data_IF_315891491057
#
_entry.id   IF_315891491057
#
_cell.length_a   1.000
_cell.length_b   1.000
_cell.length_c   1.000
_cell.angle_alpha   90.00
_cell.angle_beta   90.00
_cell.angle_gamma   90.00
#
_symmetry.space_group_name_H-M   'P 1'
#
loop_
_entity.id
_entity.type
_entity.pdbx_description
1 polymer ?
#
# COMPACT_ATOMS: atom_id res chain seq x y z
N UNK A 1 11.58 -12.15 7.73
CA UNK A 1 10.30 -13.09 7.70
C UNK A 1 10.09 -12.51 6.82
N UNK A 2 8.87 -12.98 6.56
CA UNK A 2 7.88 -12.61 5.42
C UNK A 2 6.82 -11.86 5.57
N UNK A 3 6.61 -10.36 5.82
CA UNK A 3 5.39 -9.50 5.78
C UNK A 3 5.37 -8.26 4.78
N UNK A 4 4.38 -7.57 5.47
CA UNK A 4 4.05 -6.28 4.10
C UNK A 4 4.99 -5.52 4.37
N UNK A 5 5.31 -4.75 3.30
CA UNK A 5 6.87 -3.47 3.31
C UNK A 5 5.65 -2.48 4.12
N UNK A 6 6.47 -1.59 5.15
CA UNK A 6 6.14 -0.07 5.61
C UNK A 6 5.59 0.79 4.54
N UNK A 7 4.31 1.08 3.78
CA UNK A 7 4.29 1.67 2.61
C UNK A 7 3.08 2.10 2.64
N UNK A 8 1.82 1.57 2.85
CA UNK A 8 0.90 2.13 2.87
C UNK A 8 -0.29 2.09 3.60
N UNK A 9 -0.91 2.89 3.93
CA UNK A 9 -2.38 2.85 5.26
C UNK A 9 -3.17 1.73 4.90
N UNK A 10 -3.96 0.96 4.01
CA UNK A 10 -4.42 -0.35 3.37
C UNK A 10 -3.87 -1.29 3.50
N UNK A 11 -2.51 -1.53 3.29
CA UNK A 11 -1.79 -2.69 2.94
C UNK A 11 -1.67 -2.87 4.41
N UNK A 12 -1.25 -1.94 5.31
CA UNK A 12 -0.74 -2.22 6.82
C UNK A 12 -2.25 -2.42 7.93
N UNK A 13 -3.75 -2.86 7.05
CA UNK A 13 -4.35 -2.82 8.07
C UNK A 13 -4.53 -4.23 7.58
N UNK A 14 -4.94 -4.71 8.70
CA UNK A 14 -5.49 -6.63 8.65
C UNK A 14 -6.60 -6.91 7.89
N UNK A 15 -6.61 -7.61 6.86
CA UNK A 15 -8.18 -7.98 5.95
C UNK A 15 -9.78 -8.27 7.14
N UNK A 16 -9.52 -8.65 8.48
CA UNK A 16 -10.28 -7.92 8.61
C UNK A 16 -10.75 -6.93 9.75
N UNK A 17 -10.37 -6.03 8.97
CA UNK A 17 -10.21 -4.43 9.65
C UNK A 17 -10.53 -3.65 8.29
N UNK A 18 -10.75 -3.96 7.00
CA UNK A 18 -10.91 -3.75 5.83
C UNK A 18 -12.14 -3.25 5.50
N UNK A 19 -12.96 -2.04 4.71
CA UNK A 19 -14.10 -2.38 4.83
C UNK A 19 -14.80 -2.70 3.52
N UNK A 20 -14.18 -2.90 2.15
CA UNK A 20 -14.45 -3.49 1.17
C UNK A 20 -14.08 -4.72 0.55
N UNK A 21 -14.67 -5.42 0.40
CA UNK A 21 -14.02 -7.01 0.04
C UNK A 21 -12.90 -7.17 -0.67
N UNK A 22 -12.33 -5.73 -1.08
CA UNK A 22 -10.98 -5.36 -2.24
C UNK A 22 -10.35 -4.18 -1.14
N UNK A 23 -8.96 -3.91 -1.53
CA UNK A 23 -8.28 -2.68 -0.94
C UNK A 23 -8.48 -1.86 -2.38
N UNK A 24 -8.19 -1.07 -2.86
CA UNK A 24 -8.67 -0.10 -3.95
C UNK A 24 -7.72 -0.49 -4.65
N UNK A 25 -8.06 0.47 -6.03
CA UNK A 25 -7.05 -0.53 -7.51
C UNK A 25 -5.81 0.51 -7.20
N UNK A 26 -5.70 1.17 -6.67
CA UNK A 26 -4.46 2.06 -6.57
C UNK A 26 -3.76 1.55 -5.74
N UNK A 27 -3.67 1.32 -4.61
CA UNK A 27 -3.07 0.34 -3.81
C UNK A 27 -2.81 -1.32 -4.27
N UNK A 28 -3.77 -1.98 -5.10
CA UNK A 28 -3.22 -3.12 -5.66
C UNK A 28 -2.41 -3.47 -6.38
N UNK A 29 -2.36 -2.16 -7.13
CA UNK A 29 -1.41 -1.75 -8.44
C UNK A 29 -0.07 -1.46 -8.14
N UNK A 30 0.04 -0.60 -7.41
CA UNK A 30 0.99 0.38 -6.88
C UNK A 30 1.48 -0.07 -5.37
N UNK A 31 1.80 -1.05 -4.69
CA UNK A 31 1.61 -1.38 -3.61
C UNK A 31 2.73 -2.59 -4.06
N UNK A 32 4.03 -2.97 -2.68
CA UNK A 32 3.94 -4.58 -2.91
C UNK A 32 3.61 -5.25 -1.99
N UNK A 33 3.13 -6.29 -2.38
CA UNK A 33 2.55 -7.48 -1.53
C UNK A 33 3.96 -8.01 -0.72
N UNK A 34 3.46 -8.69 0.12
CA UNK A 34 4.27 -9.65 1.07
C UNK A 34 5.67 -9.97 0.75
N UNK A 35 7.09 -9.36 1.72
CA UNK A 35 8.11 -9.50 0.80
C UNK A 35 8.87 -10.18 2.03
N UNK A 36 9.59 -10.73 1.64
CA UNK A 36 11.00 -11.36 3.51
C UNK A 36 11.66 -10.15 3.18
N UNK A 37 12.26 -9.87 4.46
CA UNK A 37 13.11 -8.91 4.75
C UNK A 37 13.10 -8.94 6.26
N UNK A 38 13.85 -7.42 6.81
CA UNK A 38 13.94 -6.73 8.01
C UNK A 38 13.41 -5.42 8.34
N UNK A 39 11.98 -5.57 8.91
CA UNK A 39 12.01 -3.89 9.63
C UNK A 39 12.33 -3.95 11.02
N UNK A 40 12.37 -2.43 11.29
CA UNK A 40 12.48 -2.03 12.05
C UNK A 40 11.14 -0.78 11.91
N UNK A 41 10.97 -0.22 13.72
CA UNK A 41 9.69 0.46 13.89
C UNK A 41 10.22 1.38 15.20
N UNK A 42 9.77 2.05 15.31
CA UNK A 42 9.85 3.20 16.52
C UNK A 42 7.84 3.84 16.59
N UNK A 43 7.89 4.02 17.63
CA UNK A 43 6.02 4.55 18.13
C UNK A 43 6.21 5.28 19.56
N UNK A 44 5.49 6.41 18.99
CA UNK A 44 5.04 7.01 20.73
C UNK A 44 3.47 7.27 20.12
N UNK A 45 3.06 7.88 21.03
CA UNK A 45 1.54 8.73 21.53
C UNK A 45 1.28 9.28 19.99
N UNK A 46 2.39 10.17 19.17
CA UNK A 46 1.87 10.60 18.35
C UNK A 46 2.64 10.55 17.18
N UNK A 47 3.79 9.90 16.70
CA UNK A 47 4.90 9.53 15.80
C UNK A 47 4.47 7.60 16.31
N UNK A 48 4.57 7.69 14.96
CA UNK A 48 5.27 5.95 14.42
C UNK A 48 6.24 6.68 13.01
N UNK A 49 6.99 5.25 12.88
CA UNK A 49 8.08 5.30 12.26
C UNK A 49 8.71 4.41 12.02
N UNK A 50 8.94 3.51 10.61
CA UNK A 50 8.97 2.23 10.51
C UNK A 50 9.91 1.90 8.89
N UNK A 51 10.81 1.44 9.18
CA UNK A 51 11.60 1.13 7.51
C UNK A 51 12.33 -0.07 7.53
N UNK A 52 12.82 -0.52 6.65
CA UNK A 52 13.38 -1.90 6.36
C UNK A 52 13.81 -2.49 4.73
N UNK A 53 14.64 -3.05 4.98
CA UNK A 53 14.99 -4.23 3.64
C UNK A 53 14.62 -5.43 2.97
N UNK A 54 14.30 -4.70 1.85
CA UNK A 54 13.15 -6.44 1.62
C UNK A 54 14.08 -6.91 0.28
N UNK A 55 13.80 -8.60 0.11
CA UNK A 55 14.19 -9.09 -1.30
C UNK A 55 13.07 -8.69 -2.25
N UNK A 56 13.08 -8.49 -3.20
CA UNK A 56 11.98 -8.29 -4.09
C UNK A 56 11.26 -9.63 -4.66
N UNK A 57 11.59 -10.62 -4.71
CA UNK A 57 11.24 -11.77 -4.35
C UNK A 57 10.29 -12.55 -3.29
N UNK A 58 9.25 -13.65 -3.88
CA UNK A 58 8.75 -14.27 -2.57
C UNK A 58 9.43 -15.64 -2.85
N UNK A 59 9.64 -16.17 -1.64
CA UNK A 59 10.82 -17.23 -1.11
C UNK A 59 10.66 -18.01 -2.04
N UNK A 60 9.60 -18.31 -3.02
CA UNK A 60 9.41 -19.74 -4.05
C UNK A 60 9.94 -19.50 -5.25
N UNK A 61 10.62 -18.24 -5.83
CA UNK A 61 11.09 -18.17 -6.87
C UNK A 61 12.16 -18.47 -7.04
N UNK A 62 13.16 -19.59 -7.18
CA UNK A 62 14.33 -19.62 -7.24
C UNK A 62 15.20 -19.91 -8.75
N UNK A 63 14.17 -19.57 -9.62
CA UNK A 63 14.35 -19.42 -11.34
C UNK A 63 15.02 -18.30 -12.04
N UNK A 64 15.75 -17.03 -10.20
CA UNK A 64 16.50 -15.96 -10.81
C UNK A 64 17.99 -15.72 -10.82
N UNK A 65 18.28 -15.40 -11.79
CA UNK A 65 20.58 -15.00 -11.35
C UNK A 65 20.07 -14.03 -10.63
N UNK A 66 19.57 -12.87 -10.61
CA UNK A 66 20.30 -11.91 -9.10
C UNK A 66 18.36 -11.90 -8.51
N UNK A 67 18.56 -11.36 -7.07
CA UNK A 67 17.50 -10.79 -6.72
C UNK A 67 17.43 -9.32 -6.30
N UNK A 68 16.50 -9.16 -6.77
CA UNK A 68 16.07 -7.35 -6.30
C UNK A 68 16.21 -7.13 -5.15
N UNK A 69 16.17 -5.78 -4.88
CA UNK A 69 15.77 -5.27 -3.01
C UNK A 69 14.80 -4.34 -3.21
N UNK A 70 14.46 -4.28 -2.47
CA UNK A 70 13.47 -2.55 -2.33
C UNK A 70 14.14 -2.41 -0.52
N UNK A 71 13.95 -1.39 -0.80
CA UNK A 71 14.13 -0.57 1.05
C UNK A 71 12.35 0.28 0.98
N UNK A 72 12.29 0.33 1.93
CA UNK A 72 10.72 0.94 2.20
C UNK A 72 10.68 1.95 3.72
N UNK A 73 10.07 2.66 3.91
CA UNK A 73 9.94 3.58 4.61
C UNK A 73 8.28 4.17 4.95
N UNK A 74 7.93 4.63 6.13
CA UNK A 74 7.07 5.05 6.45
C UNK A 74 6.59 5.99 7.93
N UNK A 75 6.38 7.05 7.61
CA UNK A 75 5.92 7.63 8.89
C UNK A 75 5.13 8.62 9.12
N UNK A 76 4.34 8.46 10.28
CA UNK A 76 3.26 8.80 10.42
C UNK A 76 3.23 9.67 12.10
N UNK A 77 2.26 10.91 11.40
CA UNK A 77 2.03 11.78 12.54
C UNK A 77 0.65 11.58 13.06
N UNK A 78 0.17 11.69 14.67
CA UNK A 78 -1.00 11.72 14.67
C UNK A 78 -1.08 13.26 15.97
N UNK A 79 -1.53 14.25 15.50
CA UNK A 79 -1.83 15.13 16.16
C UNK A 79 -3.07 15.16 16.85
N UNK A 80 -3.94 14.13 17.00
CA UNK A 80 -5.20 14.27 17.47
C UNK A 80 -4.98 12.36 17.74
N UNK A 81 -5.29 12.15 18.93
CA UNK A 81 -5.20 10.82 19.27
C UNK A 81 -6.01 10.61 20.51
N UNK A 82 -7.48 10.07 20.56
CA UNK A 82 -8.33 10.40 21.51
C UNK A 82 -9.48 8.98 20.97
N UNK A 83 -10.33 8.51 21.98
CA UNK A 83 -10.97 7.59 21.72
C UNK A 83 -11.66 7.66 20.66
N UNK A 84 -12.61 8.99 20.74
CA UNK A 84 -13.54 9.42 19.32
C UNK A 84 -12.91 10.31 18.32
N UNK A 85 -11.59 10.26 18.30
CA UNK A 85 -11.32 11.25 17.56
C UNK A 85 -9.63 11.15 16.89
N UNK A 86 -9.44 11.04 15.68
CA UNK A 86 -8.24 10.62 15.39
C UNK A 86 -7.55 11.73 14.23
N UNK A 87 -6.20 12.39 14.09
CA UNK A 87 -5.91 12.76 12.95
C UNK A 87 -4.72 12.07 12.49
N UNK A 88 -4.70 11.42 11.71
CA UNK A 88 -3.40 10.29 10.94
C UNK A 88 -3.03 10.59 9.77
N UNK A 89 -1.89 11.72 9.79
CA UNK A 89 -1.21 12.02 8.12
C UNK A 89 0.28 11.13 8.10
N UNK A 90 0.52 10.79 7.17
CA UNK A 90 1.51 9.48 7.17
C UNK A 90 2.10 10.24 5.42
N UNK A 91 3.10 9.55 5.35
CA UNK A 91 4.33 9.93 4.11
C UNK A 91 5.05 8.19 3.81
N UNK A 92 5.04 8.00 2.87
CA UNK A 92 6.05 6.60 2.66
C UNK A 92 6.58 6.76 1.46
N UNK A 93 7.74 6.33 1.74
CA UNK A 93 8.99 6.44 0.49
C UNK A 93 9.13 4.78 -0.06
N UNK A 94 9.26 4.32 -1.28
CA UNK A 94 9.88 2.69 -1.44
C UNK A 94 11.20 3.64 -2.72
N UNK A 95 11.91 2.45 -2.28
CA UNK A 95 13.00 2.26 -3.38
C UNK A 95 13.17 0.77 -4.08
N UNK A 96 13.10 0.27 -5.16
CA UNK A 96 12.83 -0.71 -5.52
C UNK A 96 14.10 -1.12 -6.93
N UNK A 97 14.76 -2.18 -7.12
CA UNK A 97 15.53 -2.52 -8.15
C UNK A 97 14.53 -4.07 -8.61
N UNK A 98 14.70 -4.55 -9.78
CA UNK A 98 14.14 -5.01 -10.14
C UNK A 98 15.21 -6.63 -10.32
N UNK A 99 14.58 -7.84 -10.37
CA UNK A 99 15.27 -9.56 -10.46
C UNK A 99 15.81 -9.87 -11.79
N UNK A 100 16.57 -10.07 -11.67
CA UNK A 100 17.71 -10.33 -13.06
C UNK A 100 17.19 -11.77 -13.54
N UNK A 101 16.36 -12.08 -14.39
CA UNK A 101 15.71 -13.24 -15.15
C UNK A 101 16.86 -14.53 -15.83
N UNK A 102 16.97 -15.58 -15.87
CA UNK A 102 17.87 -16.23 -16.39
C UNK A 102 17.47 -16.06 -17.78
N UNK A 103 16.57 -15.92 -18.53
CA UNK A 103 16.01 -15.67 -19.53
C UNK A 103 16.27 -14.25 -19.98
N UNK A 104 16.58 -13.57 -21.09
CA UNK A 104 17.26 -12.44 -21.61
C UNK A 104 15.68 -11.49 -22.00
N UNK A 105 14.67 -12.55 -21.99
CA UNK A 105 13.58 -11.94 -22.38
C UNK A 105 12.65 -11.76 -21.48
N UNK A 106 13.19 -12.24 -19.82
CA UNK A 106 12.28 -11.72 -18.96
C UNK A 106 13.07 -11.20 -17.89
N UNK A 107 14.30 -10.02 -18.45
CA UNK A 107 14.76 -9.46 -17.48
C UNK A 107 14.12 -8.14 -17.05
N UNK A 108 14.29 -7.54 -15.93
CA UNK A 108 14.18 -6.44 -15.56
C UNK A 108 12.82 -5.72 -15.81
N UNK A 109 11.71 -7.02 -15.44
CA UNK A 109 10.11 -6.33 -15.45
C UNK A 109 9.49 -5.99 -14.11
N UNK A 110 8.93 -5.05 -14.51
CA UNK A 110 7.79 -5.13 -13.57
C UNK A 110 6.36 -4.80 -14.22
N UNK A 111 5.63 -5.47 -13.42
CA UNK A 111 4.36 -5.48 -13.83
C UNK A 111 2.88 -5.44 -12.47
N UNK A 112 2.65 -4.14 -12.98
CA UNK A 112 1.60 -3.36 -12.20
C UNK A 112 -0.14 -3.99 -12.61
N UNK A 113 -0.66 -4.32 -11.72
CA UNK A 113 -1.99 -4.85 -11.93
C UNK A 113 -3.19 -4.56 -11.08
N UNK A 114 -4.25 -4.23 -11.09
CA UNK A 114 -5.63 -4.09 -10.64
C UNK A 114 -6.42 -4.74 -11.05
N UNK A 115 -6.72 -6.02 -10.21
CA UNK A 115 -7.60 -6.85 -10.29
C UNK A 115 -8.78 -6.17 -9.97
N UNK A 116 -9.76 -7.09 -11.25
CA UNK A 116 -11.79 -6.56 -11.00
C UNK A 116 -12.14 -6.41 -9.15
N UNK A 117 -12.93 -5.88 -8.72
CA UNK A 117 -13.75 -5.79 -7.38
C UNK A 117 -14.13 -7.43 -6.90
N UNK A 118 -14.29 -8.51 -8.30
CA UNK A 118 -14.95 -9.50 -7.92
C UNK A 118 -13.33 -10.55 -7.79
N UNK A 119 -13.35 -10.94 -6.79
CA UNK A 119 -12.51 -12.27 -6.25
C UNK A 119 -12.90 -13.33 -7.18
N UNK A 120 -14.09 -13.14 -7.20
CA UNK A 120 -14.40 -14.63 -8.69
C UNK A 120 -13.58 -14.27 -10.37
N UNK A 121 -13.90 -13.38 -10.34
CA UNK A 121 -13.08 -13.08 -11.64
C UNK A 121 -11.70 -12.62 -11.53
N UNK A 122 -10.32 -13.21 -12.13
CA UNK A 122 -9.56 -12.79 -12.30
C UNK A 122 -9.16 -11.80 -13.12
N UNK A 123 -10.00 -11.69 -14.26
CA UNK A 123 -9.46 -10.60 -14.55
C UNK A 123 -8.93 -8.87 -14.51
N UNK A 124 -7.78 -8.32 -14.52
CA UNK A 124 -7.28 -7.13 -14.77
C UNK A 124 -8.04 -5.87 -14.88
N UNK A 125 -8.62 -5.38 -14.54
CA UNK A 125 -9.09 -3.88 -15.05
C UNK A 125 -8.59 -2.94 -15.57
N UNK A 126 -6.70 -3.45 -15.17
CA UNK A 126 -5.63 -2.35 -15.02
C UNK A 126 -4.70 -3.06 -15.52
N UNK A 127 -3.86 -3.16 -16.27
CA UNK A 127 -2.59 -3.58 -16.17
C UNK A 127 -1.43 -2.72 -17.29
N UNK A 128 -0.42 -3.26 -16.98
CA UNK A 128 0.85 -2.51 -17.35
C UNK A 128 1.74 -3.46 -16.83
N UNK A 129 2.94 -3.89 -18.57
CA UNK A 129 4.23 -4.50 -18.15
C UNK A 129 5.31 -3.38 -18.52
N UNK A 130 5.99 -3.33 -17.62
CA UNK A 130 7.17 -2.31 -18.13
C UNK A 130 8.43 -3.42 -17.83
N UNK A 131 9.35 -3.11 -18.95
CA UNK A 131 10.70 -4.04 -19.45
C UNK A 131 11.66 -2.83 -19.72
N UNK A 132 12.94 -3.13 -19.24
CA UNK A 132 14.21 -2.74 -19.09
C UNK A 132 14.60 -1.37 -17.92
N UNK A 133 13.48 -2.45 -16.77
CA UNK A 133 13.71 -1.41 -15.38
C UNK A 133 14.99 -1.67 -15.18
N UNK A 134 15.62 -0.34 -14.68
CA UNK A 134 16.52 -0.08 -13.94
C UNK A 134 16.62 0.38 -12.58
N UNK A 135 15.40 0.84 -11.72
CA UNK A 135 15.30 0.72 -11.14
C UNK A 135 13.91 1.94 -11.29
N UNK A 136 12.87 1.63 -9.42
CA UNK A 136 11.81 2.47 -9.31
C UNK A 136 11.88 3.09 -8.24
N UNK A 137 11.38 4.40 -7.95
CA UNK A 137 11.08 5.56 -6.25
C UNK A 137 9.80 5.39 -6.64
N UNK A 138 9.39 5.09 -5.61
CA UNK A 138 7.58 5.02 -5.14
C UNK A 138 7.28 6.45 -3.79
N UNK A 139 6.75 7.18 -3.87
CA UNK A 139 5.99 8.12 -2.73
C UNK A 139 4.27 7.67 -2.62
N UNK A 140 3.52 7.78 -1.16
CA UNK A 140 2.80 7.95 -0.54
C UNK A 140 2.82 9.28 0.55
N UNK A 141 1.02 9.32 0.06
CA UNK A 141 0.62 9.98 1.07
C UNK A 141 -0.41 9.37 1.49
N UNK A 142 -0.72 9.74 2.87
CA UNK A 142 -1.87 9.13 4.20
C UNK A 142 -2.86 10.06 4.50
N UNK A 143 -4.18 9.79 5.02
CA UNK A 143 -4.63 10.53 5.76
C UNK A 143 -5.94 9.71 6.04
N UNK A 144 -5.91 9.87 7.27
CA UNK A 144 -7.06 8.78 8.06
C UNK A 144 -7.14 9.97 9.11
N UNK A 145 -9.12 10.20 9.45
CA UNK A 145 -9.83 11.01 10.06
C UNK A 145 -10.66 10.15 10.95
N UNK A 146 -10.98 9.73 11.97
CA UNK A 146 -11.87 9.62 12.97
C UNK A 146 -12.65 11.24 13.50
N UNK A 147 -14.23 11.03 13.32
CA UNK A 147 -14.69 11.91 14.74
C UNK A 147 -15.90 11.21 14.86
N UNK A 148 -15.85 10.99 15.81
CA UNK A 148 -17.02 9.96 16.36
C UNK A 148 -17.64 8.86 15.66
N UNK A 149 -18.61 8.80 15.19
CA UNK A 149 -19.38 7.83 13.99
C UNK A 149 -19.00 8.02 12.02
N UNK A 150 -17.84 9.00 12.42
CA UNK A 150 -17.27 9.25 11.20
C UNK A 150 -15.68 8.86 10.50
N UNK A 151 -15.65 8.12 9.57
CA UNK A 151 -14.28 7.73 9.20
C UNK A 151 -13.82 8.60 7.85
N UNK A 152 -12.83 8.97 7.64
CA UNK A 152 -12.31 9.43 6.31
C UNK A 152 -11.15 8.90 6.10
N UNK A 153 -10.70 8.34 5.16
CA UNK A 153 -9.71 7.35 4.68
C UNK A 153 -8.78 7.78 3.56
N UNK A 154 -7.57 7.99 2.94
CA UNK A 154 -7.78 8.41 1.44
C UNK A 154 -5.69 7.99 1.41
N UNK A 155 -5.33 7.66 0.19
CA UNK A 155 -4.23 7.52 -0.05
C UNK A 155 -4.08 8.21 -1.46
N UNK A 156 -2.33 8.73 -1.49
CA UNK A 156 -2.47 9.13 -3.21
C UNK A 156 -0.68 7.99 -3.29
N UNK A 157 -0.65 7.76 -4.06
CA UNK A 157 0.90 7.18 -4.36
C UNK A 157 1.06 6.71 -6.01
N UNK A 158 2.45 7.21 -5.93
CA UNK A 158 2.66 8.07 -7.43
C UNK A 158 4.41 6.93 -7.32
N UNK A 159 4.51 6.16 -8.54
CA UNK A 159 5.77 5.95 -8.86
C UNK A 159 6.46 6.17 -10.07
N UNK A 160 7.43 6.29 -9.95
CA UNK A 160 8.38 6.30 -11.20
C UNK A 160 9.53 5.67 -11.38
N UNK A 161 9.29 4.84 -12.74
CA UNK A 161 10.02 3.74 -12.84
C UNK A 161 11.26 4.51 -14.23
N UNK A 162 12.74 4.35 -13.64
CA UNK A 162 13.51 4.34 -14.38
C UNK A 162 14.31 3.40 -15.52
N UNK A 163 14.11 3.09 -16.82
CA UNK A 163 14.51 2.63 -17.69
C UNK A 163 15.40 2.50 -17.84
N UNK A 164 16.21 1.79 -19.07
CA UNK A 164 17.76 1.87 -18.89
C UNK A 164 17.39 2.84 -20.55
N UNK A 165 18.50 3.69 -20.53
CA UNK A 165 19.05 5.04 -21.43
C UNK A 165 18.20 5.20 -22.78
N UNK A 166 17.95 3.74 -23.74
CA UNK A 166 17.11 3.88 -24.98
C UNK A 166 15.49 4.18 -24.82
N UNK A 167 15.03 3.95 -23.86
CA UNK A 167 13.84 3.66 -23.28
C UNK A 167 13.31 4.81 -22.34
N UNK A 168 11.84 5.24 -22.79
CA UNK A 168 11.14 6.18 -21.92
C UNK A 168 11.03 5.88 -20.61
N UNK A 169 11.41 6.78 -19.66
CA UNK A 169 10.77 6.31 -18.14
C UNK A 169 9.39 6.71 -18.03
N UNK A 170 9.03 5.32 -17.31
CA UNK A 170 7.02 5.25 -17.13
C UNK A 170 6.79 5.89 -15.26
N UNK A 171 5.82 6.33 -15.59
CA UNK A 171 5.22 6.86 -14.53
C UNK A 171 3.63 6.73 -14.24
N UNK A 172 3.12 5.98 -13.58
CA UNK A 172 1.89 5.70 -12.98
C UNK A 172 1.63 6.61 -11.46
N UNK A 173 0.08 6.29 -11.19
CA UNK A 173 -0.23 7.10 -9.95
C UNK A 173 -1.84 6.70 -9.67
N UNK A 174 -2.13 6.86 -8.63
CA UNK A 174 -3.60 6.62 -8.07
C UNK A 174 -3.76 6.96 -6.54
N UNK A 175 -5.04 7.10 -6.95
CA UNK A 175 -5.98 7.59 -5.02
C UNK A 175 -6.74 6.91 -4.98
N UNK A 176 -7.07 6.91 -3.84
CA UNK A 176 -8.78 6.81 -3.69
C UNK A 176 -8.92 7.20 -1.95
N UNK A 177 -10.37 7.61 -1.99
CA UNK A 177 -11.48 8.33 -1.10
C UNK A 177 -12.23 7.48 -0.65
N UNK A 178 -12.15 7.22 0.84
CA UNK A 178 -12.84 6.10 1.25
C UNK A 178 -13.74 6.90 3.02
N UNK A 179 -15.15 6.62 2.54
CA UNK A 179 -15.43 7.61 3.75
C UNK A 179 -16.46 6.49 4.44
N UNK A 180 -16.65 6.27 5.83
CA UNK A 180 -17.45 5.33 6.37
C UNK A 180 -18.22 6.04 7.46
N UNK A 181 -19.46 5.65 7.79
CA UNK A 181 -20.63 6.52 8.50
C UNK A 181 -20.96 5.30 9.63
N UNK A 182 -21.04 4.97 10.87
CA UNK A 182 -22.03 4.43 11.85
C UNK A 182 -23.07 4.72 12.44
N UNK A 183 -24.04 4.08 11.41
CA UNK A 183 -25.28 4.60 11.71
C UNK A 183 -25.87 3.69 13.21
N UNK A 184 -25.10 2.59 13.81
CA UNK A 184 -24.88 2.20 15.08
C UNK A 184 -23.66 1.86 15.64
N UNK A 185 -23.46 1.98 16.33
CA UNK A 185 -22.04 1.56 17.63
C UNK A 185 -21.57 2.97 17.46
N UNK A 186 -20.73 3.64 17.87
CA UNK A 186 -19.97 4.49 18.82
C UNK A 186 -18.69 5.17 18.56
N UNK A 187 -18.14 4.25 17.48
CA UNK A 187 -16.43 4.68 17.24
C UNK A 187 -15.45 3.24 16.44
N UNK A 188 -14.76 4.13 15.65
CA UNK A 188 -13.82 2.73 14.97
C UNK A 188 -12.14 3.23 16.46
N UNK A 189 -11.92 1.50 15.96
CA UNK A 189 -10.91 1.21 16.63
C UNK A 189 -9.54 1.39 15.49
N UNK A 190 -8.56 1.52 16.21
CA UNK A 190 -7.16 2.08 15.50
C UNK A 190 -5.93 1.51 15.91
N UNK A 191 -5.24 0.88 15.48
CA UNK A 191 -4.17 -0.48 15.96
C UNK A 191 -3.03 0.65 15.74
N UNK A 192 -2.22 0.87 17.07
CA UNK A 192 -1.68 1.93 16.71
C UNK A 192 0.10 1.32 16.94
N UNK A 193 0.08 -0.35 16.46
CA UNK A 193 1.13 -1.13 16.09
C UNK A 193 1.53 -0.78 15.02
N UNK A 194 0.77 -0.73 14.05
CA UNK A 194 1.37 -0.39 12.90
C UNK A 194 0.79 0.71 12.35
N UNK A 195 0.06 1.65 12.80
CA UNK A 195 -0.69 2.60 12.54
C UNK A 195 -1.51 2.91 11.55
N UNK A 196 -2.58 1.80 11.70
CA UNK A 196 -3.58 1.41 10.22
C UNK A 196 -4.88 1.84 10.98
N UNK A 197 -5.85 1.71 9.60
CA UNK A 197 -7.44 1.90 10.55
C UNK A 197 -7.97 0.53 10.80
N UNK A 198 -8.49 0.73 12.14
CA UNK A 198 -9.36 -0.53 12.56
C UNK A 198 -10.34 -0.55 12.46
N UNK A 199 -11.53 -1.61 12.56
CA UNK A 199 -12.60 -1.79 12.25
C UNK A 199 -13.68 -1.35 13.63
N UNK A 200 -15.07 -0.76 13.66
CA UNK A 200 -15.89 -0.43 14.60
C UNK A 200 -15.76 -0.97 15.80
N UNK A 201 -16.07 -0.21 16.45
CA UNK A 201 -16.17 -0.97 18.01
C UNK A 201 -17.19 -1.56 18.52
N UNK A 202 -17.18 -3.08 18.80
CA UNK A 202 -18.27 -3.80 19.29
C UNK A 202 -19.37 -3.67 17.54
N UNK A 203 -20.56 -4.26 18.06
CA UNK A 203 -21.82 -4.37 17.47
C UNK A 203 -22.22 -3.32 16.40
N UNK A 204 -21.72 -3.02 15.06
CA UNK A 204 -22.14 -1.97 14.72
C UNK A 204 -22.51 -2.12 12.91
N UNK A 205 -23.54 -1.25 12.65
CA UNK A 205 -24.19 -0.83 11.29
C UNK A 205 -23.70 -0.08 10.94
N UNK A 206 -22.78 -0.32 9.61
CA UNK A 206 -21.89 0.88 8.84
C UNK A 206 -22.33 0.94 7.08
N UNK A 207 -22.26 2.41 6.60
CA UNK A 207 -22.07 2.52 5.28
C UNK A 207 -21.02 3.05 4.90
N UNK A 208 -20.64 2.52 3.84
CA UNK A 208 -19.05 3.03 3.33
C UNK A 208 -19.74 3.42 1.71
N UNK A 209 -18.61 4.51 1.40
CA UNK A 209 -18.18 4.61 -0.17
C UNK A 209 -17.08 5.06 -0.28
N UNK A 210 -16.48 4.74 -1.39
CA UNK A 210 -14.91 4.38 -2.06
C UNK A 210 -14.99 5.20 -3.33
N UNK A 211 -14.50 5.92 -3.70
CA UNK A 211 -13.62 6.38 -5.35
C UNK A 211 -12.44 5.97 -4.96
N UNK A 212 -11.85 5.36 -6.50
CA UNK A 212 -11.35 5.04 -7.17
C UNK A 212 -10.17 5.96 -8.23
N UNK A 213 -9.32 6.40 -8.19
CA UNK A 213 -8.34 6.35 -9.51
C UNK A 213 -7.14 6.22 -9.32
N UNK A 214 -6.89 5.52 -11.17
CA UNK A 214 -5.76 4.74 -11.34
C UNK A 214 -5.44 5.20 -12.69
N UNK A 215 -4.31 5.65 -12.54
CA UNK A 215 -3.50 5.52 -14.34
C UNK A 215 -2.31 4.93 -14.63
N UNK A 216 -1.87 4.53 -15.20
CA UNK A 216 -0.91 3.38 -16.02
C UNK A 216 0.03 3.78 -17.25
N UNK A 217 -0.18 4.83 -17.43
CA UNK A 217 0.47 5.35 -18.91
C UNK A 217 1.95 5.26 -18.99
#
# INVERSE_FOLDING_TARGET
GQFYAPFSLEMMCSTFDIRFNQSPGAVLALTNGRRMGITYGYRNKRHYMSGGAFMDNEVNNLKKASHGYALDGRVVYRPVLDSKKLIHIGFAANYRTPNESLNEEDKNIFIYKSPGVSTIDNRNIAMATIDHVAYQIKFGTELLVYYHRFCLQSEYIRTHVERDNAFKNYVAQGAYLQCSWLLSGETYLYDESVACAGRPEGKSLEVCSRFNYLTLN
#
